data_IF_097103144078
#
_entry.id   IF_097103144078
#
_cell.length_a   1.000
_cell.length_b   1.000
_cell.length_c   1.000
_cell.angle_alpha   90.00
_cell.angle_beta   90.00
_cell.angle_gamma   90.00
#
_symmetry.space_group_name_H-M   'P 1'
#
loop_
_entity.id
_entity.type
_entity.pdbx_description
1 polymer ?
#
# COMPACT_ATOMS: atom_id res chain seq x y z
N UNK A 1 7.64 -21.34 31.39
CA UNK A 1 6.57 -21.60 30.19
C UNK A 1 6.45 -20.08 29.46
N UNK A 2 6.87 -18.77 29.78
CA UNK A 2 6.79 -17.65 29.44
C UNK A 2 8.24 -17.83 27.86
N UNK A 3 9.04 -17.84 28.41
CA UNK A 3 10.19 -18.35 27.08
C UNK A 3 9.26 -18.53 26.32
N UNK A 4 8.67 -19.87 25.72
CA UNK A 4 8.18 -20.28 24.67
C UNK A 4 6.85 -19.48 24.49
N UNK A 5 6.01 -18.97 24.63
CA UNK A 5 5.19 -18.08 23.93
C UNK A 5 5.80 -16.83 23.47
N UNK A 6 6.76 -16.56 24.37
CA UNK A 6 7.62 -15.37 23.32
C UNK A 6 8.35 -16.00 22.10
N UNK A 7 8.76 -17.05 21.91
CA UNK A 7 9.47 -17.45 20.58
C UNK A 7 8.70 -17.66 19.46
N UNK A 8 7.16 -18.46 19.99
CA UNK A 8 6.18 -18.12 19.03
C UNK A 8 5.43 -17.16 17.99
N UNK A 9 5.66 -15.85 19.34
CA UNK A 9 5.31 -14.71 18.89
C UNK A 9 6.29 -14.12 17.51
N UNK A 10 7.45 -14.24 17.91
CA UNK A 10 8.19 -13.77 17.13
C UNK A 10 8.87 -14.44 15.45
N UNK A 11 8.83 -15.88 15.29
CA UNK A 11 8.26 -16.42 13.97
C UNK A 11 6.88 -16.46 13.76
N UNK A 12 6.11 -15.72 14.09
CA UNK A 12 4.82 -15.29 13.36
C UNK A 12 4.75 -13.88 13.07
N UNK A 13 5.80 -13.13 14.03
CA UNK A 13 5.92 -11.58 13.64
C UNK A 13 6.57 -12.00 12.00
N UNK A 14 7.80 -12.64 11.83
CA UNK A 14 8.33 -12.73 10.59
C UNK A 14 7.99 -13.78 9.84
N UNK A 15 6.99 -14.41 9.98
CA UNK A 15 5.85 -14.68 8.93
C UNK A 15 4.94 -13.71 8.04
N UNK A 16 4.19 -12.91 9.02
CA UNK A 16 3.35 -12.32 8.73
C UNK A 16 4.06 -10.91 7.81
N UNK A 17 5.29 -10.41 8.11
CA UNK A 17 6.09 -9.61 7.61
C UNK A 17 6.12 -10.03 6.26
N UNK A 18 6.90 -11.72 5.94
CA UNK A 18 7.36 -11.72 4.77
C UNK A 18 5.74 -12.09 3.88
N UNK A 19 5.32 -12.46 4.18
CA UNK A 19 3.43 -12.70 3.73
C UNK A 19 2.93 -11.35 3.12
N UNK A 20 3.52 -10.12 3.95
CA UNK A 20 3.31 -8.45 3.79
C UNK A 20 3.97 -8.30 2.88
N UNK A 21 5.45 -8.80 2.94
CA UNK A 21 6.63 -8.54 2.08
C UNK A 21 6.42 -9.27 0.59
N UNK A 22 5.83 -10.12 0.65
CA UNK A 22 5.62 -10.98 -0.69
C UNK A 22 3.94 -10.43 -1.76
N UNK A 23 3.24 -10.16 -0.84
CA UNK A 23 1.82 -9.52 -1.05
C UNK A 23 2.08 -8.06 -2.03
N UNK A 24 2.77 -7.56 -1.94
CA UNK A 24 3.42 -6.18 -2.69
C UNK A 24 4.43 -6.54 -3.26
N UNK A 25 4.84 -7.81 -3.61
CA UNK A 25 6.24 -8.26 -4.96
C UNK A 25 7.47 -7.19 -4.60
N UNK A 26 7.86 -7.15 -3.11
CA UNK A 26 8.93 -6.52 -2.95
C UNK A 26 10.08 -7.54 -3.53
N UNK A 27 11.14 -6.79 -3.78
CA UNK A 27 12.32 -7.29 -4.75
C UNK A 27 12.84 -8.82 -4.48
N UNK A 28 13.30 -8.96 -3.12
CA UNK A 28 13.69 -10.42 -2.83
C UNK A 28 12.59 -11.43 -2.70
N UNK A 29 11.51 -11.14 -2.73
CA UNK A 29 10.34 -12.02 -3.24
C UNK A 29 9.99 -12.95 -4.45
N UNK A 30 10.32 -11.81 -5.01
CA UNK A 30 10.14 -12.25 -6.94
C UNK A 30 10.42 -13.65 -7.27
N UNK A 31 11.64 -13.95 -6.90
CA UNK A 31 12.02 -15.87 -7.53
C UNK A 31 11.16 -16.79 -6.44
N UNK A 32 10.51 -16.42 -5.81
CA UNK A 32 9.46 -17.06 -4.85
C UNK A 32 8.00 -16.74 -5.47
N UNK A 33 7.47 -18.16 -6.07
CA UNK A 33 5.84 -18.06 -5.76
C UNK A 33 5.32 -17.86 -4.67
N UNK A 34 3.97 -17.00 -4.97
CA UNK A 34 3.38 -16.14 -3.99
C UNK A 34 2.70 -17.20 -2.88
N UNK A 35 1.84 -18.38 -3.83
CA UNK A 35 1.77 -19.30 -3.55
C UNK A 35 2.24 -20.36 -2.07
N UNK A 36 3.69 -20.80 -2.41
CA UNK A 36 4.71 -21.24 -1.49
C UNK A 36 5.02 -20.32 -0.31
N UNK A 37 5.46 -19.12 -0.67
CA UNK A 37 5.87 -18.14 0.48
C UNK A 37 4.11 -17.87 1.45
N UNK A 38 3.20 -18.23 1.24
CA UNK A 38 2.21 -18.54 1.87
C UNK A 38 1.93 -19.56 2.64
N UNK A 39 1.52 -20.64 1.64
CA UNK A 39 1.95 -22.22 2.61
C UNK A 39 2.66 -22.18 3.35
N UNK A 40 4.33 -21.94 3.71
CA UNK A 40 4.93 -22.12 4.49
C UNK A 40 4.58 -20.47 5.64
N UNK A 41 4.54 -19.35 5.23
CA UNK A 41 3.77 -18.67 6.50
C UNK A 41 2.59 -19.18 7.15
N UNK A 42 1.25 -19.65 6.26
CA UNK A 42 0.80 -20.41 6.77
C UNK A 42 1.27 -21.12 8.08
N UNK A 43 2.10 -22.16 7.74
CA UNK A 43 2.65 -23.65 8.36
C UNK A 43 3.12 -22.57 10.05
N UNK A 44 4.31 -21.69 9.61
CA UNK A 44 5.01 -21.15 10.90
C UNK A 44 3.89 -20.32 11.87
N UNK A 45 2.39 -19.95 10.99
CA UNK A 45 1.53 -19.44 11.88
C UNK A 45 0.76 -20.68 12.80
N UNK A 46 0.56 -21.43 12.72
CA UNK A 46 -0.33 -23.11 13.12
C UNK A 46 0.51 -22.88 14.59
N UNK A 47 1.61 -22.93 15.22
CA UNK A 47 2.04 -23.10 16.67
C UNK A 47 1.61 -21.92 17.46
N UNK A 48 1.04 -20.62 16.82
CA UNK A 48 0.71 -19.32 17.61
C UNK A 48 -0.60 -19.27 17.63
N UNK A 49 -1.19 -19.98 16.70
CA UNK A 49 -2.68 -19.61 16.43
C UNK A 49 -3.72 -20.82 17.88
N UNK A 50 -2.72 -22.26 17.92
CA UNK A 50 -3.22 -23.37 18.81
C UNK A 50 -2.83 -22.67 20.35
N UNK A 51 -2.11 -21.37 20.29
CA UNK A 51 -1.47 -21.49 21.87
C UNK A 51 -2.37 -19.85 22.11
N UNK A 52 -3.01 -19.32 21.14
CA UNK A 52 -4.02 -18.11 21.73
C UNK A 52 -4.67 -18.19 22.56
N UNK A 53 -4.88 -17.88 23.62
CA UNK A 53 -5.49 -18.53 24.56
C UNK A 53 -7.29 -17.32 24.56
N UNK A 54 -7.10 -16.55 24.03
CA UNK A 54 -8.18 -15.05 23.99
C UNK A 54 -8.53 -14.98 22.81
N UNK A 55 -8.86 -14.54 21.61
CA UNK A 55 -9.66 -14.44 20.48
C UNK A 55 -9.80 -13.07 20.39
N UNK A 56 -9.36 -12.02 19.64
CA UNK A 56 -8.97 -10.18 19.76
C UNK A 56 -10.35 -10.37 19.01
N UNK A 57 -10.78 -11.08 17.51
CA UNK A 57 -11.52 -10.77 17.03
C UNK A 57 -13.08 -11.28 16.65
N UNK A 58 -13.98 -10.67 16.44
CA UNK A 58 -15.33 -10.96 16.53
C UNK A 58 -15.64 -12.19 15.50
N UNK A 59 -16.21 -13.58 15.16
CA UNK A 59 -16.33 -14.37 14.34
C UNK A 59 -16.66 -13.97 13.25
N UNK A 60 -17.63 -12.93 13.76
CA UNK A 60 -18.34 -12.11 11.96
C UNK A 60 -17.02 -11.92 11.34
N UNK A 61 -16.55 -10.89 11.78
CA UNK A 61 -15.00 -10.19 11.00
C UNK A 61 -13.91 -11.39 10.27
N UNK A 62 -14.22 -12.47 10.79
CA UNK A 62 -13.80 -13.42 10.76
C UNK A 62 -14.21 -13.94 9.27
N UNK A 63 -15.56 -14.67 9.64
CA UNK A 63 -16.36 -15.05 8.20
C UNK A 63 -16.68 -14.08 7.01
N UNK A 64 -16.71 -12.87 7.46
CA UNK A 64 -16.89 -11.72 6.54
C UNK A 64 -15.30 -11.77 5.56
N UNK A 65 -14.37 -11.98 6.33
CA UNK A 65 -13.17 -11.94 5.78
C UNK A 65 -12.99 -12.93 4.78
N UNK A 66 -13.73 -14.40 5.27
CA UNK A 66 -13.46 -15.24 4.50
C UNK A 66 -14.45 -15.11 3.21
N UNK A 67 -15.42 -14.61 3.19
CA UNK A 67 -16.22 -14.33 2.09
C UNK A 67 -15.69 -13.66 1.63
N UNK A 68 -14.75 -12.31 1.81
CA UNK A 68 -14.20 -11.44 0.86
C UNK A 68 -12.94 -12.21 -0.13
N UNK A 69 -12.51 -12.94 0.56
CA UNK A 69 -11.22 -13.53 -0.03
C UNK A 69 -11.87 -14.87 -1.10
N UNK A 70 -12.96 -14.91 -0.43
CA UNK A 70 -13.13 -16.70 -1.55
C UNK A 70 -13.97 -15.79 -2.84
N UNK A 71 -14.98 -14.25 -2.89
CA UNK A 71 -15.34 -13.50 -3.76
C UNK A 71 -13.73 -13.26 -4.50
N UNK A 72 -12.95 -12.37 -4.12
CA UNK A 72 -11.59 -11.68 -4.47
C UNK A 72 -10.98 -13.18 -5.44
N UNK A 73 -10.88 -14.30 -4.78
CA UNK A 73 -10.35 -15.51 -5.82
C UNK A 73 -11.22 -15.55 -7.45
N UNK A 74 -12.72 -15.84 -6.55
CA UNK A 74 -13.70 -16.00 -8.05
C UNK A 74 -13.58 -15.23 -9.22
N UNK A 75 -13.07 -14.06 -8.83
CA UNK A 75 -13.48 -12.74 -9.72
C UNK A 75 -11.71 -12.30 -9.79
N UNK A 76 -10.67 -12.17 -9.52
CA UNK A 76 -9.77 -12.26 -10.18
C UNK A 76 -8.63 -13.25 -10.08
N UNK A 77 -8.85 -14.40 -9.70
CA UNK A 77 -7.92 -15.74 -10.43
C UNK A 77 -8.35 -16.20 -11.97
N UNK A 78 -7.32 -16.08 -12.92
CA UNK A 78 -7.29 -16.57 -14.54
C UNK A 78 -7.57 -18.04 -13.96
N UNK A 79 -6.68 -18.84 -13.65
CA UNK A 79 -6.61 -20.28 -13.47
C UNK A 79 -6.81 -20.70 -12.45
N UNK A 80 -7.93 -21.37 -11.85
CA UNK A 80 -8.01 -22.25 -10.41
C UNK A 80 -7.42 -23.56 -10.64
N UNK A 81 -6.13 -23.12 -10.47
CA UNK A 81 -4.86 -24.32 -10.54
C UNK A 81 -4.65 -24.63 -8.75
N UNK A 82 -4.09 -25.78 -8.75
CA UNK A 82 -3.87 -26.14 -7.27
C UNK A 82 -2.94 -25.51 -6.37
N UNK A 83 -2.04 -24.73 -7.38
CA UNK A 83 -1.55 -23.25 -6.47
C UNK A 83 -2.22 -22.36 -6.02
N UNK A 84 -3.31 -21.78 -7.09
CA UNK A 84 -4.06 -20.89 -6.55
C UNK A 84 -4.95 -21.37 -5.70
N UNK A 85 -5.48 -22.08 -5.63
CA UNK A 85 -6.08 -22.47 -4.06
C UNK A 85 -5.34 -22.91 -2.94
N UNK A 86 -4.36 -23.63 -2.43
CA UNK A 86 -2.82 -23.38 -1.96
C UNK A 86 -3.06 -21.57 -1.68
N UNK A 87 -2.94 -21.18 -2.43
CA UNK A 87 -2.60 -19.58 -1.87
C UNK A 87 -3.69 -19.15 -1.39
N UNK A 88 -4.77 -19.43 -2.06
CA UNK A 88 -6.55 -18.71 -1.20
C UNK A 88 -6.60 -19.32 0.34
N UNK A 89 -6.59 -20.75 0.58
CA UNK A 89 -6.37 -21.10 1.35
C UNK A 89 -5.43 -20.60 2.81
N UNK A 90 -3.94 -20.65 2.39
CA UNK A 90 -2.92 -20.34 3.02
C UNK A 90 -3.10 -18.40 3.56
N UNK A 91 -3.95 -17.76 2.61
CA UNK A 91 -4.26 -16.04 2.62
C UNK A 91 -5.37 -16.14 3.54
N UNK A 92 -6.52 -17.06 3.25
CA UNK A 92 -7.67 -17.08 4.52
C UNK A 92 -6.78 -17.87 5.83
N UNK A 93 -6.12 -18.12 6.09
CA UNK A 93 -5.75 -18.62 7.09
C UNK A 93 -4.57 -17.47 8.40
N UNK A 94 -3.80 -17.04 7.33
CA UNK A 94 -2.81 -15.94 7.47
C UNK A 94 -3.81 -14.59 7.81
N UNK A 95 -4.86 -14.60 7.24
CA UNK A 95 -5.79 -13.39 7.63
C UNK A 95 -6.58 -13.91 8.96
N UNK A 96 -7.23 -15.06 9.04
CA UNK A 96 -7.92 -14.70 10.52
C UNK A 96 -6.88 -15.27 11.15
N UNK A 97 -5.67 -15.62 11.72
CA UNK A 97 -4.55 -15.66 12.15
C UNK A 97 -3.91 -14.16 13.07
N UNK A 98 -4.47 -13.41 11.89
CA UNK A 98 -3.55 -12.34 12.07
C UNK A 98 -4.79 -11.31 13.24
N UNK A 99 -6.14 -11.01 12.28
CA UNK A 99 -7.44 -10.86 13.05
C UNK A 99 -7.37 -11.44 14.39
N UNK A 100 -7.39 -12.50 14.61
CA UNK A 100 -7.78 -12.88 16.04
C UNK A 100 -6.36 -13.05 17.34
N UNK A 101 -5.69 -12.64 16.51
CA UNK A 101 -4.05 -11.97 17.20
C UNK A 101 -4.49 -11.10 18.42
N UNK A 102 -3.73 -11.11 19.56
CA UNK A 102 -3.69 -10.30 20.19
C UNK A 102 -3.31 -8.71 20.42
N UNK A 103 -4.20 -7.64 20.55
CA UNK A 103 -3.68 -6.56 20.75
C UNK A 103 -2.48 -5.95 20.40
N UNK A 104 -1.40 -6.82 22.20
CA UNK A 104 -0.20 -6.38 21.46
C UNK A 104 0.55 -7.19 20.75
N UNK A 105 0.33 -8.22 20.43
CA UNK A 105 0.86 -8.84 19.08
C UNK A 105 0.84 -8.00 17.94
N UNK A 106 -0.24 -7.28 17.88
CA UNK A 106 -0.34 -6.65 16.61
C UNK A 106 0.69 -4.91 16.78
N UNK A 107 1.01 -4.65 18.33
CA UNK A 107 1.58 -3.32 18.29
C UNK A 107 2.98 -3.59 17.94
N UNK A 108 3.01 -5.06 18.24
CA UNK A 108 4.83 -5.25 18.48
C UNK A 108 4.71 -5.90 16.79
N UNK A 109 4.18 -6.15 16.42
CA UNK A 109 3.78 -6.71 14.24
C UNK A 109 4.48 -5.26 13.98
N UNK A 110 3.60 -4.38 14.28
CA UNK A 110 3.28 -2.86 13.62
C UNK A 110 4.95 -2.38 13.98
N UNK A 111 5.57 -2.27 15.07
CA UNK A 111 7.28 -1.72 15.48
C UNK A 111 8.15 -2.64 14.43
N UNK A 112 7.37 -3.94 14.41
CA UNK A 112 8.89 -4.87 13.87
C UNK A 112 8.58 -4.47 12.12
N UNK A 113 7.92 -3.78 12.06
CA UNK A 113 7.02 -4.07 10.32
C UNK A 113 7.66 -1.99 10.41
N UNK A 114 7.40 -1.42 10.96
CA UNK A 114 7.84 0.39 10.94
C UNK A 114 9.54 0.19 10.43
N UNK A 115 10.01 -0.51 11.59
CA UNK A 115 11.32 -0.63 11.60
C UNK A 115 11.70 -1.74 10.44
N UNK A 116 11.63 -2.82 10.03
CA UNK A 116 12.17 -3.82 8.91
C UNK A 116 11.77 -2.39 7.52
N UNK A 117 10.11 -1.34 7.26
CA UNK A 117 10.62 -0.99 6.12
C UNK A 117 11.37 0.46 6.20
N UNK A 118 11.80 1.12 7.57
CA UNK A 118 12.96 2.00 7.36
C UNK A 118 14.10 1.62 6.75
N UNK A 119 14.48 0.10 7.81
CA UNK A 119 15.87 -0.30 7.27
C UNK A 119 15.79 -0.48 5.79
N UNK A 120 15.15 -0.90 4.78
CA UNK A 120 15.04 -1.93 3.56
C UNK A 120 15.11 -0.50 2.76
N UNK A 121 14.38 0.83 3.15
CA UNK A 121 14.29 2.07 2.41
C UNK A 121 14.94 2.83 2.98
N UNK A 122 16.28 2.95 3.67
CA UNK A 122 17.45 3.68 3.98
C UNK A 122 18.53 2.80 3.15
N UNK A 123 18.74 1.63 3.40
CA UNK A 123 19.58 0.67 1.90
C UNK A 123 19.35 1.07 0.74
N UNK A 124 18.09 1.31 0.66
CA UNK A 124 17.63 1.55 -0.98
C UNK A 124 17.95 3.24 -1.29
N UNK A 125 17.61 3.58 -0.73
CA UNK A 125 17.99 5.04 -1.01
C UNK A 125 19.52 5.53 -0.76
N UNK A 126 20.93 4.57 0.12
CA UNK A 126 22.07 4.97 -0.10
C UNK A 126 22.11 4.21 -1.44
N UNK A 127 21.77 3.17 -2.19
CA UNK A 127 22.15 2.57 -2.99
C UNK A 127 21.83 3.78 -4.32
N UNK A 128 20.40 3.86 -4.57
CA UNK A 128 20.20 5.54 -5.60
C UNK A 128 21.03 6.21 -5.42
N UNK A 129 21.47 6.73 -3.91
CA UNK A 129 22.58 7.93 -4.12
C UNK A 129 23.97 7.43 -4.92
N UNK A 130 24.60 6.30 -5.01
CA UNK A 130 25.52 6.38 -5.02
C UNK A 130 25.28 5.87 -6.59
N UNK A 131 24.38 5.11 -6.78
CA UNK A 131 23.88 5.21 -8.31
C UNK A 131 23.86 6.45 -9.25
N UNK A 132 22.99 7.95 -8.32
CA UNK A 132 23.40 8.94 -8.56
C UNK A 132 24.56 9.72 -8.82
N UNK A 133 25.72 9.09 -7.80
CA UNK A 133 27.13 9.59 -8.19
C UNK A 133 27.45 9.31 -9.06
N UNK A 134 27.29 8.59 -9.91
CA UNK A 134 27.98 7.93 -10.79
C UNK A 134 28.41 6.51 -10.18
N UNK A 135 28.63 6.11 -9.40
CA UNK A 135 29.09 4.01 -9.14
C UNK A 135 28.52 3.39 -9.57
N UNK A 136 29.36 2.66 -10.26
CA UNK A 136 28.75 1.63 -11.52
C UNK A 136 28.36 0.34 -10.18
N UNK A 137 27.29 0.38 -9.97
CA UNK A 137 26.58 -0.39 -9.57
C UNK A 137 26.37 -1.70 -10.21
N UNK A 138 26.69 -3.30 -9.92
CA UNK A 138 26.08 -4.25 -10.74
C UNK A 138 24.59 -4.73 -10.69
N UNK A 139 23.98 -4.40 -11.62
CA UNK A 139 22.87 -4.52 -12.25
C UNK A 139 22.21 -5.83 -13.16
N UNK A 140 21.10 -6.21 -13.32
CA UNK A 140 20.54 -6.62 -14.40
C UNK A 140 19.13 -6.98 -14.61
N UNK A 141 18.70 -7.08 -16.17
CA UNK A 141 17.42 -6.93 -16.74
C UNK A 141 16.60 -8.10 -16.21
N UNK A 142 15.12 -7.72 -15.15
CA UNK A 142 14.66 -8.62 -15.12
C UNK A 142 13.11 -8.30 -15.62
N UNK A 143 12.33 -9.17 -16.04
CA UNK A 143 10.73 -8.80 -16.71
C UNK A 143 10.13 -9.51 -14.74
N UNK A 144 9.35 -8.54 -13.91
CA UNK A 144 8.82 -9.14 -12.92
C UNK A 144 7.27 -9.29 -13.19
N UNK A 145 6.93 -9.16 -14.39
CA UNK A 145 5.21 -9.40 -14.68
C UNK A 145 4.96 -8.63 -16.37
N UNK A 146 4.30 -9.08 -17.01
CA UNK A 146 4.06 -9.01 -18.32
C UNK A 146 3.93 -7.32 -18.52
N UNK A 147 4.28 -6.57 -17.55
CA UNK A 147 3.95 -4.95 -17.35
C UNK A 147 4.98 -4.37 -16.88
N UNK A 148 5.98 -4.80 -16.41
CA UNK A 148 6.97 -4.15 -15.54
C UNK A 148 8.05 -5.35 -15.84
N UNK A 149 9.52 -4.36 -16.63
CA UNK A 149 10.57 -4.28 -16.64
C UNK A 149 11.82 -3.62 -16.26
N UNK A 150 12.07 -4.10 -15.32
CA UNK A 150 13.18 -3.61 -14.16
C UNK A 150 14.63 -3.59 -14.36
N UNK A 151 15.28 -2.52 -14.47
CA UNK A 151 17.07 -2.81 -14.09
C UNK A 151 16.87 -2.77 -12.49
N UNK A 152 17.66 -4.20 -12.04
CA UNK A 152 17.59 -4.45 -10.47
C UNK A 152 19.24 -4.25 -10.25
N UNK A 153 19.00 -3.53 -9.01
CA UNK A 153 20.74 -2.63 -8.31
C UNK A 153 20.80 -3.82 -7.22
N UNK A 154 20.20 -4.88 -6.82
CA UNK A 154 19.97 -5.41 -5.54
C UNK A 154 19.45 -4.41 -4.53
N UNK A 155 20.38 -3.97 -4.42
CA UNK A 155 19.93 -2.41 -3.09
C UNK A 155 18.06 -1.34 -3.83
N UNK A 156 17.70 -1.51 -4.88
CA UNK A 156 16.62 -1.02 -5.38
C UNK A 156 16.61 -1.53 -6.57
N UNK A 157 15.42 -1.17 -6.88
CA UNK A 157 14.99 -1.48 -8.46
C UNK A 157 14.69 -0.35 -8.92
N UNK A 158 14.46 -0.15 -10.46
CA UNK A 158 14.15 1.03 -11.37
C UNK A 158 13.34 0.25 -12.28
N UNK A 159 13.05 1.19 -12.75
CA UNK A 159 11.62 1.24 -14.28
C UNK A 159 12.96 1.33 -15.05
N UNK A 160 12.79 0.09 -16.05
CA UNK A 160 13.80 0.03 -17.09
C UNK A 160 13.66 1.82 -18.28
N UNK A 161 12.61 2.03 -18.77
CA UNK A 161 12.49 3.29 -19.03
C UNK A 161 12.90 4.29 -18.68
N UNK A 162 13.38 4.59 -17.21
CA UNK A 162 14.07 5.45 -16.43
C UNK A 162 15.39 5.83 -16.54
N UNK A 163 15.96 4.74 -17.20
CA UNK A 163 17.10 4.87 -17.64
C UNK A 163 17.74 5.77 -18.12
N UNK A 164 17.02 6.30 -19.32
CA UNK A 164 16.96 7.88 -19.87
C UNK A 164 16.91 9.36 -19.45
N UNK A 165 15.70 9.20 -18.12
CA UNK A 165 15.37 10.17 -17.42
C UNK A 165 16.64 11.24 -16.59
N UNK A 166 16.54 12.42 -16.50
CA UNK A 166 17.34 13.37 -16.05
C UNK A 166 17.57 12.66 -14.83
N UNK A 167 16.84 12.67 -13.88
CA UNK A 167 16.51 12.01 -12.52
C UNK A 167 15.89 10.52 -12.14
N UNK A 168 16.28 9.52 -12.23
CA UNK A 168 15.39 8.29 -12.65
C UNK A 168 14.43 8.20 -10.87
N UNK A 169 13.31 7.98 -10.93
CA UNK A 169 12.45 7.98 -9.51
C UNK A 169 12.66 6.74 -8.89
N UNK A 170 12.76 6.99 -7.18
CA UNK A 170 13.10 6.15 -6.67
C UNK A 170 12.24 5.35 -5.99
N UNK A 171 11.84 3.70 -6.19
CA UNK A 171 10.95 2.96 -5.93
C UNK A 171 11.48 2.39 -4.93
N UNK A 172 12.86 2.64 -4.48
CA UNK A 172 13.82 1.29 -3.25
C UNK A 172 13.36 0.08 -3.66
N UNK A 173 13.07 -0.59 -3.25
CA UNK A 173 12.90 -2.40 -3.50
C UNK A 173 11.14 -2.62 -3.59
N UNK A 174 10.86 -1.68 -3.98
CA UNK A 174 8.98 -1.91 -4.47
C UNK A 174 9.23 -1.79 -5.91
N UNK A 175 8.35 -2.57 -6.73
CA UNK A 175 7.65 -2.17 -7.90
C UNK A 175 7.51 -1.00 -8.62
N UNK A 176 7.51 -0.39 -8.11
CA UNK A 176 6.73 1.35 -8.87
C UNK A 176 7.13 2.41 -7.62
N UNK A 177 7.74 3.35 -7.76
CA UNK A 177 7.80 4.66 -7.41
C UNK A 177 7.12 5.61 -6.09
N UNK A 178 5.08 4.83 -6.62
CA UNK A 178 4.56 5.06 -5.84
C UNK A 178 4.06 4.19 -4.89
N UNK A 179 4.44 2.97 -5.34
CA UNK A 179 4.32 2.23 -4.20
C UNK A 179 5.20 2.33 -2.63
N UNK A 180 6.11 2.42 -2.54
CA UNK A 180 7.19 3.22 -1.93
C UNK A 180 6.78 4.52 -1.32
N UNK A 181 5.97 5.71 -2.01
CA UNK A 181 5.77 6.77 -1.67
C UNK A 181 4.55 6.53 -0.60
N UNK A 182 3.26 5.81 -1.55
CA UNK A 182 2.12 5.36 -0.83
C UNK A 182 2.83 5.25 0.49
N UNK A 183 2.98 3.76 0.76
CA UNK A 183 3.51 3.02 2.15
C UNK A 183 3.99 3.75 3.34
N UNK A 184 5.39 4.74 2.47
CA UNK A 184 5.56 5.90 3.44
C UNK A 184 4.76 6.98 3.53
N UNK A 185 3.85 7.38 3.33
CA UNK A 185 2.84 8.39 3.26
C UNK A 185 1.62 7.55 4.58
N UNK A 186 1.07 6.68 4.71
CA UNK A 186 0.95 5.63 5.32
C UNK A 186 1.70 5.29 6.69
N UNK A 187 2.81 4.94 6.67
CA UNK A 187 3.58 4.86 7.91
C UNK A 187 3.95 5.99 8.75
N UNK A 188 4.05 7.38 8.33
CA UNK A 188 4.23 8.75 8.49
C UNK A 188 3.13 8.90 9.41
N UNK A 189 1.77 8.95 8.55
CA UNK A 189 0.52 8.95 9.55
C UNK A 189 0.54 8.15 10.81
N UNK A 190 0.64 6.57 10.98
CA UNK A 190 0.76 6.10 11.78
C UNK A 190 1.87 6.71 12.99
N UNK A 191 2.90 6.97 12.45
CA UNK A 191 3.99 7.62 13.09
C UNK A 191 3.64 8.92 13.37
N UNK A 192 2.66 9.39 13.38
CA UNK A 192 1.87 10.69 14.00
C UNK A 192 2.87 12.12 13.08
N UNK A 193 3.23 11.83 12.34
CA UNK A 193 3.82 13.01 11.95
C UNK A 193 5.24 13.27 12.32
N UNK A 194 6.02 12.76 12.98
CA UNK A 194 6.75 12.84 14.97
C UNK A 194 8.08 12.53 14.33
N UNK A 195 8.73 14.10 13.90
CA UNK A 195 9.99 14.25 13.13
C UNK A 195 11.32 14.41 14.53
N UNK A 196 10.35 14.13 15.25
CA UNK A 196 11.52 14.41 16.69
C UNK A 196 12.38 13.04 16.84
N UNK A 197 11.34 11.90 16.02
CA UNK A 197 11.86 10.45 16.23
C UNK A 197 12.68 10.45 13.94
N UNK A 198 14.54 11.13 14.77
CA UNK A 198 14.95 11.28 12.94
C UNK A 198 14.55 10.31 12.38
N UNK A 199 14.48 8.97 12.39
CA UNK A 199 13.87 7.72 11.45
C UNK A 199 12.67 7.92 10.41
N UNK A 200 12.33 8.78 10.68
CA UNK A 200 10.86 9.36 10.21
C UNK A 200 11.20 10.45 8.71
N UNK A 201 12.38 10.69 8.72
CA UNK A 201 13.06 11.44 7.48
C UNK A 201 13.05 10.36 6.57
N UNK A 202 12.96 8.68 6.43
CA UNK A 202 13.43 8.34 5.68
C UNK A 202 12.18 8.04 4.92
N UNK A 203 10.87 7.86 5.63
CA UNK A 203 10.06 8.10 4.85
C UNK A 203 9.45 9.34 3.73
N UNK A 204 9.80 10.74 4.65
CA UNK A 204 9.79 11.68 4.19
C UNK A 204 10.85 11.43 2.81
N UNK A 205 12.36 11.24 3.09
CA UNK A 205 12.74 11.53 1.61
C UNK A 205 12.35 9.91 0.91
N UNK A 206 11.67 9.22 1.36
CA UNK A 206 11.53 7.77 0.03
C UNK A 206 10.30 8.91 -0.55
N UNK A 207 9.00 9.63 0.40
CA UNK A 207 8.17 10.68 -0.59
C UNK A 207 8.77 10.95 -1.92
N UNK A 208 9.90 12.08 -1.54
CA UNK A 208 10.09 13.49 -2.25
C UNK A 208 10.68 12.59 -3.22
N UNK A 209 12.06 11.81 -3.42
CA UNK A 209 12.56 10.85 -4.44
C UNK A 209 11.64 10.11 -4.96
N UNK A 210 10.44 9.56 -4.80
CA UNK A 210 9.68 8.76 -5.77
C UNK A 210 8.95 9.58 -7.01
N UNK A 211 8.95 10.60 -6.74
CA UNK A 211 8.85 11.84 -7.43
C UNK A 211 7.03 11.68 -8.10
N UNK A 212 5.87 11.32 -6.92
CA UNK A 212 4.81 10.62 -7.38
C UNK A 212 3.72 11.64 -6.88
N UNK A 213 3.44 12.50 -7.91
CA UNK A 213 1.98 13.40 -7.68
C UNK A 213 1.32 12.84 -6.74
N UNK A 214 0.94 11.49 -6.92
CA UNK A 214 -0.34 10.99 -6.10
C UNK A 214 0.10 10.75 -4.26
N UNK A 215 1.44 10.53 -4.44
CA UNK A 215 2.25 10.03 -3.39
C UNK A 215 2.25 11.83 -2.39
N UNK A 216 2.63 12.85 -2.93
CA UNK A 216 2.50 14.37 -2.60
C UNK A 216 1.42 14.50 -1.89
N UNK A 217 0.21 14.19 -3.07
CA UNK A 217 -1.50 14.35 -2.65
C UNK A 217 -1.71 13.77 -0.92
N UNK A 218 -1.36 12.44 -1.29
CA UNK A 218 -1.64 11.65 -0.49
C UNK A 218 -0.93 12.05 0.92
N UNK A 219 0.56 12.38 1.21
CA UNK A 219 0.94 12.68 1.92
C UNK A 219 0.87 13.94 3.14
N UNK A 220 0.02 14.92 1.92
CA UNK A 220 -0.36 16.37 2.09
C UNK A 220 -2.06 15.98 2.88
N UNK A 221 -2.82 15.70 2.12
CA UNK A 221 -4.29 15.01 2.58
C UNK A 221 -3.66 14.60 3.54
N UNK A 222 -3.04 13.30 3.95
CA UNK A 222 -2.93 12.64 5.49
C UNK A 222 -1.81 13.63 6.43
N UNK A 223 -1.03 14.30 6.17
CA UNK A 223 -0.60 15.48 7.23
C UNK A 223 -1.92 16.63 8.09
N UNK A 224 -2.92 17.06 6.61
CA UNK A 224 -3.70 17.92 7.22
C UNK A 224 -5.01 17.40 7.61
N UNK A 225 -5.43 15.68 7.59
CA UNK A 225 -6.42 15.25 8.00
C UNK A 225 -5.72 14.82 9.47
N UNK A 226 -4.82 14.33 9.63
CA UNK A 226 -4.24 14.04 11.20
C UNK A 226 -4.02 15.16 12.02
N UNK A 227 -3.33 16.52 11.85
CA UNK A 227 -3.77 18.05 12.48
C UNK A 227 -5.02 18.36 12.65
N UNK A 228 -5.66 18.25 11.43
CA UNK A 228 -7.24 18.67 11.40
C UNK A 228 -8.15 17.79 12.78
N UNK A 229 -7.74 16.77 12.71
CA UNK A 229 -8.68 15.63 13.60
C UNK A 229 -7.39 16.23 15.23
N UNK A 230 -6.64 16.32 15.05
CA UNK A 230 -6.16 16.63 16.23
C UNK A 230 -6.57 17.77 16.96
N UNK A 231 -7.60 19.10 16.49
CA UNK A 231 -8.02 20.28 16.56
C UNK A 231 -6.52 21.19 16.21
N UNK A 232 -6.12 21.07 15.51
CA UNK A 232 -4.82 21.91 15.04
C UNK A 232 -5.27 23.26 13.97
N UNK A 233 -5.00 24.41 14.01
CA UNK A 233 -5.69 25.26 12.93
C UNK A 233 -4.82 24.46 11.43
N UNK A 234 -5.48 24.51 10.34
CA UNK A 234 -4.76 24.00 8.91
C UNK A 234 -4.67 25.26 8.31
N UNK A 235 -4.28 26.66 8.51
CA UNK A 235 -3.97 27.35 7.52
C UNK A 235 -2.20 27.55 7.24
N UNK A 236 -1.69 27.05 8.62
CA UNK A 236 -0.43 27.17 8.62
C UNK A 236 0.23 25.82 7.51
N UNK A 237 -0.43 24.57 7.44
CA UNK A 237 0.14 23.02 6.96
C UNK A 237 -0.39 24.18 5.10
N UNK A 238 -1.67 24.43 5.03
CA UNK A 238 -2.61 25.14 3.74
C UNK A 238 -1.45 26.01 3.43
N UNK A 239 -0.89 26.97 3.94
CA UNK A 239 0.38 28.19 3.77
C UNK A 239 1.57 27.60 2.89
N UNK A 240 2.17 26.64 3.42
CA UNK A 240 3.34 25.51 3.70
C UNK A 240 2.95 24.70 2.19
N UNK A 241 1.94 24.56 1.98
CA UNK A 241 1.82 23.36 0.73
C UNK A 241 1.65 24.40 -0.18
N UNK A 242 1.11 25.82 0.00
CA UNK A 242 1.07 26.94 -1.12
C UNK A 242 2.61 27.34 -1.37
N UNK A 243 3.23 27.46 -0.49
CA UNK A 243 4.37 27.37 -0.76
C UNK A 243 5.82 26.59 -1.24
N UNK A 244 5.38 25.43 -0.72
CA UNK A 244 6.48 24.47 -1.37
C UNK A 244 5.38 24.31 -3.10
N UNK A 245 4.35 24.29 -3.42
CA UNK A 245 3.60 24.28 -4.76
C UNK A 245 4.08 25.23 -5.78
N UNK A 246 3.90 26.78 -5.05
CA UNK A 246 4.78 27.78 -5.90
C UNK A 246 6.06 27.67 -5.96
N UNK A 247 7.58 26.84 -4.86
CA UNK A 247 8.56 26.56 -5.54
C UNK A 247 8.81 26.06 -6.39
N UNK A 248 8.06 24.72 -6.44
CA UNK A 248 8.41 23.45 -7.62
C UNK A 248 7.68 23.96 -8.99
N UNK A 249 6.40 24.92 -8.71
CA UNK A 249 5.87 25.30 -10.61
C UNK A 249 7.36 26.27 -10.43
N UNK A 250 7.83 27.29 -9.45
CA UNK A 250 8.61 28.12 -10.57
C UNK A 250 10.13 27.29 -10.73
N UNK A 251 10.26 26.36 -9.75
CA UNK A 251 11.52 25.48 -10.48
C UNK A 251 11.22 24.55 -11.73
N UNK A 252 10.01 24.15 -11.40
CA UNK A 252 10.02 23.43 -12.82
C UNK A 252 9.63 23.94 -13.94
N UNK A 253 9.39 25.46 -14.12
CA UNK A 253 8.70 26.28 -15.80
C UNK A 253 9.87 26.78 -15.87
N UNK A 254 10.67 27.25 -14.91
CA UNK A 254 12.06 27.98 -15.45
C UNK A 254 13.34 26.79 -14.93
N UNK A 255 13.59 26.29 -14.15
CA UNK A 255 15.15 25.64 -14.36
C UNK A 255 15.02 24.76 -15.69
N UNK A 256 16.29 24.90 -16.63
CA UNK A 256 16.76 24.20 -17.62
C UNK A 256 15.47 24.49 -18.96
N UNK A 257 14.86 26.23 -18.80
CA UNK A 257 14.02 26.57 -19.56
C UNK A 257 12.48 25.64 -19.81
N UNK A 258 12.31 24.78 -18.13
CA UNK A 258 11.21 24.07 -18.34
C UNK A 258 11.37 22.26 -18.50
N UNK A 259 12.60 22.10 -19.28
CA UNK A 259 13.36 20.92 -19.30
C UNK A 259 13.50 20.12 -18.14
N UNK A 260 12.75 20.03 -17.45
CA UNK A 260 13.43 19.20 -16.29
C UNK A 260 12.75 18.21 -15.33
N UNK A 261 13.27 17.29 -14.18
CA UNK A 261 12.28 16.27 -13.81
C UNK A 261 10.56 16.65 -13.00
N UNK A 262 10.63 17.96 -12.84
CA UNK A 262 9.76 18.50 -11.78
C UNK A 262 8.55 19.02 -12.88
N UNK A 263 8.90 19.32 -13.81
CA UNK A 263 8.00 19.70 -15.15
C UNK A 263 7.31 18.56 -15.35
N UNK A 264 8.59 17.77 -16.14
CA UNK A 264 8.07 16.19 -16.36
C UNK A 264 7.02 15.49 -15.70
N UNK A 265 6.92 15.25 -14.25
CA UNK A 265 6.52 13.89 -13.11
C UNK A 265 5.98 14.89 -12.15
N UNK A 266 5.55 16.34 -12.35
CA UNK A 266 4.54 16.61 -11.83
C UNK A 266 3.89 17.95 -12.16
N UNK A 267 4.33 18.82 -13.03
CA UNK A 267 3.76 19.88 -13.59
C UNK A 267 2.91 19.57 -14.41
N UNK A 268 3.60 18.89 -15.79
CA UNK A 268 2.83 18.32 -17.01
C UNK A 268 1.45 17.88 -16.70
N UNK A 269 1.32 17.19 -15.50
CA UNK A 269 0.53 16.09 -15.21
C UNK A 269 -0.45 16.67 -14.51
N UNK A 270 -0.45 18.18 -14.30
CA UNK A 270 -1.23 19.20 -13.07
C UNK A 270 -2.10 19.77 -14.56
N UNK A 271 -1.84 19.67 -16.15
CA UNK A 271 -2.13 20.43 -17.03
C UNK A 271 -4.01 19.93 -17.37
N UNK A 272 -4.65 20.48 -17.40
CA UNK A 272 -5.72 20.45 -18.28
C UNK A 272 -5.90 20.52 -19.71
N UNK A 273 -6.27 19.34 -20.67
CA UNK A 273 -6.03 19.40 -21.70
C UNK A 273 -8.01 18.59 -22.01
N UNK A 274 -8.36 19.05 -22.73
CA UNK A 274 -9.82 19.23 -23.69
C UNK A 274 -10.65 18.71 -22.07
N UNK A 275 -10.64 19.03 -20.87
CA UNK A 275 -11.73 19.05 -19.49
C UNK A 275 -11.22 18.21 -18.91
N UNK A 276 -10.15 17.24 -19.16
CA UNK A 276 -9.34 16.59 -18.17
C UNK A 276 -8.13 16.54 -17.81
N UNK A 277 -7.47 16.10 -16.67
CA UNK A 277 -6.64 16.35 -16.35
C UNK A 277 -5.26 15.47 -17.05
N UNK A 278 -4.43 15.94 -17.47
CA UNK A 278 -3.17 14.91 -17.98
C UNK A 278 -2.77 13.88 -17.40
N UNK A 279 -2.65 14.12 -16.05
CA UNK A 279 -2.20 13.45 -15.15
C UNK A 279 -3.10 12.27 -14.27
N UNK A 280 -4.24 12.28 -15.24
CA UNK A 280 -5.52 11.02 -15.42
C UNK A 280 -5.25 10.00 -16.00
N UNK A 281 -3.76 9.82 -15.95
CA UNK A 281 -3.45 8.43 -16.98
C UNK A 281 -3.64 6.85 -16.12
N UNK A 282 -4.46 6.94 -15.43
CA UNK A 282 -4.92 5.64 -13.91
C UNK A 282 -5.72 4.52 -15.04
N UNK A 283 -6.52 5.04 -16.01
CA UNK A 283 -7.15 3.96 -16.75
C UNK A 283 -7.03 3.95 -18.59
N UNK A 284 -6.40 3.20 -19.04
CA UNK A 284 -6.61 3.08 -20.52
C UNK A 284 -7.82 3.48 -21.44
N UNK A 285 -7.67 4.02 -22.37
CA UNK A 285 -8.88 4.32 -23.62
C UNK A 285 -9.57 3.23 -23.67
N UNK A 286 -9.04 1.68 -23.90
CA UNK A 286 -9.37 0.72 -23.86
C UNK A 286 -10.65 0.55 -23.34
N UNK A 287 -10.01 0.18 -21.85
CA UNK A 287 -10.51 -0.26 -20.19
C UNK A 287 -11.74 1.11 -19.99
N UNK A 288 -11.83 2.47 -20.21
CA UNK A 288 -12.56 3.10 -20.12
C UNK A 288 -13.81 3.05 -21.02
N UNK A 289 -13.20 2.57 -22.50
CA UNK A 289 -14.87 2.37 -23.85
C UNK A 289 -15.41 0.92 -23.11
N UNK A 290 -14.84 0.17 -22.60
CA UNK A 290 -15.09 -2.16 -22.07
C UNK A 290 -16.34 -0.98 -20.76
N UNK A 291 -15.53 -0.26 -19.90
CA UNK A 291 -16.46 -0.11 -18.76
C UNK A 291 -17.62 1.07 -18.91
N UNK A 292 -17.62 1.68 -20.27
CA UNK A 292 -19.32 2.62 -20.28
C UNK A 292 -19.33 1.81 -20.93
N UNK A 293 -19.52 1.27 -21.53
CA UNK A 293 -20.37 -0.42 -22.54
C UNK A 293 -20.83 -1.31 -21.02
N UNK A 294 -20.16 -1.60 -20.46
CA UNK A 294 -20.25 -2.88 -19.22
C UNK A 294 -21.35 -1.55 -18.36
N UNK A 295 -20.98 -0.43 -17.86
CA UNK A 295 -22.10 0.30 -17.40
C UNK A 295 -23.39 0.27 -17.51
N UNK A 296 -23.36 0.00 -18.92
CA UNK A 296 -24.99 0.61 -19.29
C UNK A 296 -25.71 -0.92 -19.83
N UNK A 297 -25.03 -2.11 -19.99
CA UNK A 297 -25.31 -3.29 -20.66
C UNK A 297 -24.96 -4.25 -20.21
N UNK A 298 -24.32 -4.37 -19.20
CA UNK A 298 -23.17 -5.17 -18.05
C UNK A 298 -24.17 -5.66 -16.37
N UNK A 299 -23.50 -6.75 -16.66
CA UNK A 299 -23.56 -6.96 -14.92
C UNK A 299 -22.75 -5.76 -13.55
N UNK A 300 -23.86 -5.18 -13.50
CA UNK A 300 -23.07 -4.00 -12.62
C UNK A 300 -23.15 -4.68 -10.92
N UNK A 301 -23.39 -5.60 -10.79
CA UNK A 301 -23.61 -6.14 -9.57
C UNK A 301 -22.98 -7.17 -9.07
N UNK A 302 -22.41 -8.04 -9.78
CA UNK A 302 -21.21 -8.93 -10.04
C UNK A 302 -20.12 -8.34 -10.38
N UNK A 303 -20.21 -7.41 -11.29
CA UNK A 303 -18.77 -7.27 -12.00
C UNK A 303 -18.72 -7.84 -13.72
N UNK A 304 -17.02 -7.34 -13.96
CA UNK A 304 -16.99 -8.21 -14.98
C UNK A 304 -16.23 -9.66 -14.96
N UNK A 305 -15.71 -9.73 -13.71
CA UNK A 305 -15.04 -10.82 -13.25
C UNK A 305 -13.86 -11.01 -14.10
N UNK A 306 -13.21 -12.17 -13.60
CA UNK A 306 -12.10 -12.59 -14.63
C UNK A 306 -11.79 -12.69 -16.01
N UNK A 307 -12.58 -12.43 -16.97
CA UNK A 307 -12.99 -12.00 -18.15
C UNK A 307 -12.45 -11.00 -18.41
N UNK A 308 -12.43 -10.02 -17.77
CA UNK A 308 -11.58 -8.79 -17.77
C UNK A 308 -9.86 -8.89 -18.22
N UNK A 309 -9.19 -10.25 -17.80
CA UNK A 309 -8.02 -10.33 -17.61
C UNK A 309 -7.79 -11.15 -18.92
N UNK A 310 -8.52 -11.55 -19.86
CA UNK A 310 -8.79 -12.14 -21.25
C UNK A 310 -7.72 -13.78 -21.11
N UNK A 311 -7.11 -14.11 -22.45
CA UNK A 311 -6.22 -14.92 -22.08
C UNK A 311 -4.56 -14.90 -21.21
N UNK A 312 -4.68 -13.88 -20.43
CA UNK A 312 -3.74 -13.57 -19.81
C UNK A 312 -2.73 -13.08 -20.60
N UNK A 313 -2.28 -12.59 -21.83
CA UNK A 313 -2.04 -11.92 -22.90
C UNK A 313 -1.97 -10.47 -22.75
N UNK A 314 -0.94 -9.82 -22.56
CA UNK A 314 -1.25 -7.94 -22.67
C UNK A 314 -2.26 -7.52 -23.98
N UNK A 315 -2.13 -8.31 -24.81
CA UNK A 315 -3.16 -7.59 -26.22
C UNK A 315 -4.80 -7.86 -26.03
N UNK A 316 -4.91 -9.14 -24.56
CA UNK A 316 -6.30 -9.36 -24.95
C UNK A 316 -7.13 -9.11 -23.36
N UNK A 317 -6.20 -8.19 -22.41
CA UNK A 317 -5.95 -7.85 -21.28
C UNK A 317 -6.72 -6.25 -21.08
N UNK A 318 -8.06 -6.30 -20.90
CA UNK A 318 -8.77 -5.25 -20.78
C UNK A 318 -8.02 -4.45 -19.99
N UNK A 319 -7.85 -4.75 -18.60
CA UNK A 319 -6.87 -4.02 -17.46
C UNK A 319 -5.55 -3.35 -17.92
N UNK A 320 -5.20 -3.67 -18.86
CA UNK A 320 -3.65 -3.62 -19.23
C UNK A 320 -3.57 -1.74 -18.76
N UNK A 321 -2.57 -1.61 -18.19
CA UNK A 321 -1.94 -0.21 -17.92
C UNK A 321 -3.19 0.96 -16.89
N UNK A 322 -4.21 -0.19 -16.27
CA UNK A 322 -5.38 0.34 -15.32
C UNK A 322 -4.58 0.03 -14.15
N UNK A 323 -4.33 1.54 -12.68
CA UNK A 323 -4.52 1.33 -11.23
C UNK A 323 -5.24 2.13 -10.89
N UNK A 324 -6.57 1.96 -11.02
CA UNK A 324 -7.47 2.79 -10.45
C UNK A 324 -9.13 1.84 -9.71
N UNK A 325 -9.43 2.67 -8.93
CA UNK A 325 -10.79 2.43 -8.16
C UNK A 325 -11.91 1.82 -9.25
N UNK A 326 -12.12 2.58 -10.39
CA UNK A 326 -13.16 2.19 -11.40
C UNK A 326 -12.43 0.51 -11.73
N UNK A 327 -10.93 0.22 -12.16
CA UNK A 327 -10.65 -1.19 -12.10
C UNK A 327 -11.24 -1.82 -11.41
N UNK A 328 -10.97 -1.96 -9.94
CA UNK A 328 -11.50 -2.73 -8.75
C UNK A 328 -13.05 -3.02 -9.04
N UNK A 329 -13.98 -1.60 -9.35
CA UNK A 329 -15.09 -1.94 -9.63
C UNK A 329 -15.60 -2.31 -10.38
N UNK A 330 -15.27 -2.25 -11.48
CA UNK A 330 -15.41 -3.37 -13.26
C UNK A 330 -15.21 -4.49 -12.92
N UNK A 331 -14.09 -5.30 -12.05
CA UNK A 331 -14.16 -6.33 -12.07
C UNK A 331 -14.87 -6.82 -11.15
N UNK A 332 -15.44 -6.39 -9.88
CA UNK A 332 -16.01 -6.95 -8.66
C UNK A 332 -17.21 -6.33 -8.40
N UNK A 333 -17.99 -5.82 -9.02
CA UNK A 333 -19.26 -5.06 -9.39
C UNK A 333 -19.63 -4.03 -7.80
N UNK A 334 -21.05 -4.17 -7.58
CA UNK A 334 -21.33 -3.64 -6.32
C UNK A 334 -21.16 -4.15 -5.06
N UNK A 335 -21.54 -5.86 -5.46
CA UNK A 335 -21.08 -6.76 -3.87
C UNK A 335 -19.46 -6.90 -4.18
N UNK A 336 -18.64 -6.90 -4.35
CA UNK A 336 -17.37 -7.02 -4.13
C UNK A 336 -17.18 -5.89 -3.60
N UNK A 337 -17.53 -4.69 -4.09
CA UNK A 337 -17.29 -3.21 -3.41
C UNK A 337 -17.78 -3.00 -2.06
N UNK A 338 -18.68 -3.62 -1.70
CA UNK A 338 -19.59 -3.38 -0.42
C UNK A 338 -19.12 -4.28 0.44
N UNK A 339 -18.62 -5.50 -0.31
CA UNK A 339 -17.92 -6.37 1.23
C UNK A 339 -16.99 -6.23 1.39
N UNK A 340 -16.07 -5.55 0.70
CA UNK A 340 -14.36 -4.96 1.24
C UNK A 340 -14.81 -3.70 1.83
N UNK A 341 -15.62 -3.19 1.49
CA UNK A 341 -16.46 -1.62 2.42
C UNK A 341 -16.79 -2.19 3.93
N UNK A 342 -17.26 -3.38 3.91
CA UNK A 342 -18.05 -3.56 4.59
C UNK A 342 -16.87 -4.32 6.06
N UNK A 343 -15.90 -4.90 5.31
CA UNK A 343 -14.85 -5.42 6.09
C UNK A 343 -14.06 -4.44 6.78
N UNK A 344 -13.55 -3.01 5.88
CA UNK A 344 -12.47 -2.38 6.48
C UNK A 344 -13.44 -1.60 7.82
N UNK A 345 -15.11 -1.09 7.39
CA UNK A 345 -15.51 -0.70 8.33
C UNK A 345 -15.78 -1.40 9.73
N UNK A 346 -16.46 -2.60 9.76
CA UNK A 346 -15.63 -3.51 10.51
C UNK A 346 -14.75 -3.59 11.45
N UNK A 347 -13.84 -3.22 10.63
CA UNK A 347 -12.20 -3.30 11.54
C UNK A 347 -12.03 -1.93 11.97
N UNK A 348 -12.19 -1.29 11.36
CA UNK A 348 -11.98 0.11 12.27
C UNK A 348 -12.94 0.52 13.47
N UNK A 349 -14.07 -0.28 13.19
CA UNK A 349 -15.02 0.37 14.74
C UNK A 349 -14.84 -0.53 15.85
N UNK A 350 -14.09 -1.59 15.16
CA UNK A 350 -13.08 -2.29 16.26
C UNK A 350 -12.12 -1.62 17.26
N UNK A 351 -11.26 -0.58 16.72
CA UNK A 351 -10.43 0.60 16.93
C UNK A 351 -10.66 1.65 16.41
N UNK A 352 -11.97 2.05 17.31
CA UNK A 352 -12.96 3.30 16.53
C UNK A 352 -11.35 4.58 17.69
N UNK A 353 -11.02 5.21 16.78
CA UNK A 353 -10.51 6.61 17.43
C UNK A 353 -10.55 7.61 16.27
N UNK A 354 -10.70 8.68 17.02
CA UNK A 354 -10.87 9.80 15.57
C UNK A 354 -9.47 10.01 14.76
N UNK A 355 -8.16 9.54 15.59
CA UNK A 355 -6.97 9.50 14.69
C UNK A 355 -6.82 8.10 13.71
N UNK A 356 -7.92 6.82 14.03
CA UNK A 356 -8.02 6.29 13.56
C UNK A 356 -8.69 6.46 11.95
N UNK A 357 -10.12 7.33 12.23
CA UNK A 357 -10.74 8.07 11.05
C UNK A 357 -10.37 8.34 10.16
N UNK A 358 -9.16 8.91 10.99
CA UNK A 358 -8.29 9.86 9.42
C UNK A 358 -7.76 9.26 8.84
N UNK A 359 -7.10 7.97 10.19
CA UNK A 359 -6.05 7.14 8.51
C UNK A 359 -6.98 6.47 8.09
N UNK A 360 -7.88 5.80 8.56
CA UNK A 360 -9.35 5.17 7.61
C UNK A 360 -9.19 5.82 6.79
N UNK A 361 -9.80 7.14 6.13
CA UNK A 361 -9.80 7.66 5.31
C UNK A 361 -9.01 7.92 3.87
N UNK A 362 -7.63 8.20 4.84
CA UNK A 362 -6.37 8.57 4.00
C UNK A 362 -6.04 6.59 3.39
N UNK A 363 -6.31 5.82 3.98
CA UNK A 363 -6.00 4.02 2.92
C UNK A 363 -7.22 4.04 2.17
N UNK A 364 -8.75 4.84 2.49
CA UNK A 364 -9.42 4.72 1.30
C UNK A 364 -9.19 5.59 0.31
N UNK A 365 -8.58 6.46 0.25
CA UNK A 365 -7.97 7.83 -0.99
C UNK A 365 -6.83 6.41 -1.51
N UNK A 366 -6.12 6.40 -0.50
CA UNK A 366 -4.60 5.64 -1.20
C UNK A 366 -5.10 4.21 -2.22
N UNK A 367 -6.14 3.54 -1.84
CA UNK A 367 -6.90 2.27 -2.57
C UNK A 367 -7.45 2.78 -4.13
N UNK A 368 -8.43 3.72 -3.69
CA UNK A 368 -8.81 4.87 -4.88
C UNK A 368 -7.73 4.82 -6.11
N UNK A 369 -6.78 5.65 -5.59
CA UNK A 369 -5.48 5.82 -6.57
C UNK A 369 -4.93 4.00 -7.03
N UNK A 370 -4.95 2.86 -6.65
CA UNK A 370 -4.00 1.82 -6.47
C UNK A 370 -4.90 0.83 -6.66
N UNK A 371 -5.83 0.73 -6.62
CA UNK A 371 -6.91 -0.70 -6.01
C UNK A 371 -6.12 -1.91 -5.98
N UNK A 372 -5.98 -1.85 -4.64
CA UNK A 372 -5.02 -2.96 -3.92
C UNK A 372 -5.43 -3.57 -2.52
N UNK A 373 -7.08 -3.21 -2.09
CA UNK A 373 -7.35 -2.99 -1.11
C UNK A 373 -7.20 -4.94 -0.03
N UNK A 374 -7.05 -5.71 -0.59
CA UNK A 374 -6.56 -7.20 -0.80
C UNK A 374 -5.54 -7.50 -1.03
N UNK A 375 -4.69 -7.00 -0.93
CA UNK A 375 -3.21 -7.07 -0.88
C UNK A 375 -2.80 -7.16 0.94
N UNK A 376 -1.89 -7.89 1.60
CA UNK A 376 -1.91 -8.43 2.64
C UNK A 376 -1.30 -7.25 3.34
N UNK A 377 0.12 -6.69 2.70
CA UNK A 377 0.99 -5.25 3.55
C UNK A 377 -0.17 -4.33 3.50
N UNK A 378 -1.26 -4.43 2.29
CA UNK A 378 -2.39 -2.86 2.95
C UNK A 378 -3.22 -3.02 3.82
N UNK A 379 -4.37 -4.16 3.63
CA UNK A 379 -4.80 -5.05 4.51
C UNK A 379 -4.33 -4.63 6.39
N UNK A 380 -3.56 -5.36 6.03
CA UNK A 380 -2.51 -5.87 7.41
C UNK A 380 -2.15 -4.23 8.26
N UNK A 381 -1.51 -3.00 6.96
CA UNK A 381 -1.04 -2.08 7.67
C UNK A 381 -2.12 -1.36 8.06
N UNK A 382 -3.25 -1.16 7.57
CA UNK A 382 -4.64 -0.82 8.04
C UNK A 382 -4.96 -0.94 9.70
N UNK A 383 -4.86 -2.38 9.53
CA UNK A 383 -5.32 -2.98 11.10
C UNK A 383 -4.33 -2.47 12.27
N UNK A 384 -2.93 -2.31 11.57
CA UNK A 384 -1.72 -2.19 12.52
C UNK A 384 -1.81 -0.89 13.10
N UNK A 385 -2.19 0.14 11.79
CA UNK A 385 -2.30 1.51 12.08
C UNK A 385 -3.29 2.19 13.11
N UNK A 386 -4.47 1.52 12.79
CA UNK A 386 -5.46 1.83 13.70
C UNK A 386 -6.15 1.75 15.28
N UNK A 387 -4.80 -0.07 15.34
CA UNK A 387 -4.45 -0.49 16.41
C UNK A 387 -3.61 0.51 17.17
N UNK A 388 -2.58 0.65 16.78
CA UNK A 388 -1.90 1.85 17.60
C UNK A 388 -2.24 3.19 17.55
N UNK A 389 -2.97 3.58 16.61
CA UNK A 389 -3.57 4.91 17.10
C UNK A 389 -4.68 4.96 18.28
N UNK A 390 -5.76 4.14 17.91
CA UNK A 390 -6.15 3.63 19.38
C UNK A 390 -6.22 3.60 20.73
N UNK A 391 -4.70 3.06 20.50
CA UNK A 391 -3.88 1.99 22.00
C UNK A 391 -3.06 3.69 22.50
N UNK A 392 -2.61 4.72 21.82
CA UNK A 392 -2.28 6.11 21.84
C UNK A 392 -3.02 6.83 22.58
N UNK A 393 -4.23 6.47 21.89
CA UNK A 393 -4.84 7.87 22.53
C UNK A 393 -5.69 7.23 23.99
N UNK A 394 -5.99 6.04 24.11
CA UNK A 394 -6.27 5.28 25.48
C UNK A 394 -4.71 5.81 26.34
N UNK A 395 -3.72 5.75 26.19
CA UNK A 395 -2.71 6.04 27.26
C UNK A 395 -2.48 7.46 27.60
N UNK A 396 -2.93 8.40 26.69
CA UNK A 396 -2.78 9.68 27.10
C UNK A 396 -4.33 10.21 28.03
N UNK A 397 -5.22 8.98 27.69
CA UNK A 397 -6.75 9.35 28.75
C UNK A 397 -6.30 9.06 29.47
N UNK A 398 -5.71 8.12 29.81
CA UNK A 398 -5.18 7.85 31.53
C UNK A 398 -4.09 8.26 32.16
N UNK A 399 -3.14 8.96 31.61
CA UNK A 399 -2.29 10.17 31.82
C UNK A 399 -3.16 11.25 32.74
N UNK A 400 -4.06 11.59 31.35
CA UNK A 400 -4.65 13.06 32.25
C UNK A 400 -5.80 12.70 33.25
N UNK A 401 -6.20 12.00 33.55
CA UNK A 401 -7.06 11.40 34.48
C UNK A 401 -6.29 11.49 35.66
N UNK A 402 -5.32 10.93 35.87
CA UNK A 402 -4.50 10.39 37.20
C UNK A 402 -3.03 12.22 37.32
N UNK A 403 -3.23 13.17 36.25
CA UNK A 403 -2.89 14.29 36.43
C UNK A 403 -3.92 15.69 37.13
N UNK A 404 -5.26 15.29 37.48
CA UNK A 404 -6.60 16.02 38.12
C UNK A 404 -6.78 15.70 39.31
#
# INVERSE_FOLDING_TARGET
MHSKGLRYSMFSIYSILLAMCASMELYFTWKLPISFVNVMCACFLLPYLMNLRKWDSSIGVCFLSVVCWIYNFTHNTIDFSLFAYLNLLSSIFITITFFASTTSFKINLYHAFDFFIKVICCISLLGWLLYLLGVNLPHYRSDTSDFYVHDVYYLFVMGADNMFEVLPRFSGMFLEPGHVGSTSCLLLYVNKFNFKNKSNYIYLLSIIFSLSLAAYCLFFIGLCLYFYLKGKDLFKYLLILAVFAGIFTYIGLNYNRGNNVINEKILSRLIITDGELSGDNRTSMVFDKYYDNWLKHGDIFNGYGRKAYGDGNATSNILHGCASFKRFFFINGIIGTVLICLLYLCLYLRYRSKQGFGFFLVVIICNMIRDYPYRLMWMFLFVLGITVLYTSNKAGYIENLNDK
#
